data_IF_505217454811
#
_entry.id   IF_505217454811
#
_cell.length_a   1.000
_cell.length_b   1.000
_cell.length_c   1.000
_cell.angle_alpha   90.00
_cell.angle_beta   90.00
_cell.angle_gamma   90.00
#
_symmetry.space_group_name_H-M   'P 1'
#
loop_
_entity.id
_entity.type
_entity.pdbx_description
1 polymer ?
#
# COMPACT_ATOMS: atom_id res chain seq x y z
N UNK A 1 4.37 -9.75 1.70
CA UNK A 1 3.50 -8.84 1.54
C UNK A 1 3.99 -8.01 2.45
N UNK A 2 3.95 -6.64 1.90
CA UNK A 2 3.93 -5.73 2.63
C UNK A 2 3.81 -3.71 1.92
N UNK A 3 3.15 -2.83 2.99
CA UNK A 3 2.70 -2.28 2.67
C UNK A 3 1.75 -1.23 3.35
N UNK A 4 1.75 0.22 3.52
CA UNK A 4 0.95 0.93 4.58
C UNK A 4 -0.22 0.60 5.61
N UNK A 5 -0.34 -0.18 4.65
CA UNK A 5 -1.76 -0.78 5.56
C UNK A 5 -1.81 -2.28 5.94
N UNK A 6 -0.55 -2.82 5.51
CA UNK A 6 -0.28 -4.46 5.53
C UNK A 6 0.98 -5.11 5.80
N UNK A 7 0.98 -4.51 7.39
CA UNK A 7 2.13 -4.28 7.95
C UNK A 7 2.59 -5.62 9.16
N UNK A 8 1.96 -6.78 9.43
CA UNK A 8 1.98 -7.96 10.03
C UNK A 8 3.71 -8.42 10.15
N UNK A 9 3.90 -7.91 9.03
CA UNK A 9 5.92 -8.84 8.81
C UNK A 9 6.44 -8.07 9.84
N UNK A 10 6.36 -6.90 10.28
CA UNK A 10 7.15 -6.26 10.78
C UNK A 10 7.47 -6.67 12.46
N UNK A 11 6.19 -6.95 13.32
CA UNK A 11 6.30 -7.89 14.52
C UNK A 11 7.65 -9.09 14.55
N UNK A 12 6.96 -10.21 13.52
CA UNK A 12 8.04 -11.37 14.10
C UNK A 12 8.73 -11.58 12.98
N UNK A 13 8.66 -11.74 11.70
CA UNK A 13 8.90 -11.78 10.27
C UNK A 13 10.52 -11.09 9.95
N UNK A 14 10.19 -9.26 10.13
CA UNK A 14 11.87 -8.71 9.98
C UNK A 14 12.59 -8.99 11.05
N UNK A 15 12.78 -9.18 12.21
CA UNK A 15 13.45 -9.76 13.26
C UNK A 15 14.47 -10.95 13.11
N UNK A 16 13.37 -11.62 12.65
CA UNK A 16 14.26 -13.04 12.15
C UNK A 16 14.95 -12.70 11.07
N UNK A 17 14.18 -12.12 9.74
CA UNK A 17 15.31 -12.04 8.59
C UNK A 17 16.31 -10.73 9.36
N UNK A 18 16.42 -10.28 9.89
CA UNK A 18 17.68 -9.21 10.70
C UNK A 18 18.69 -10.17 10.81
N UNK A 19 17.94 -11.55 12.15
CA UNK A 19 18.44 -12.52 13.05
C UNK A 19 19.56 -12.84 11.84
N UNK A 20 19.24 -13.66 10.47
CA UNK A 20 19.83 -14.47 10.17
C UNK A 20 19.96 -14.29 8.37
N UNK A 21 20.28 -13.00 8.56
CA UNK A 21 20.65 -11.62 7.51
C UNK A 21 20.49 -11.72 5.88
N UNK A 22 18.86 -12.13 5.79
CA UNK A 22 17.89 -12.27 4.40
C UNK A 22 17.74 -10.59 4.66
N UNK A 23 17.61 -9.98 3.21
CA UNK A 23 17.03 -9.17 2.60
C UNK A 23 15.52 -9.23 2.24
N UNK A 24 14.98 -8.60 2.35
CA UNK A 24 13.36 -8.28 2.16
C UNK A 24 13.25 -8.08 1.18
N UNK A 25 12.26 -8.52 -0.09
CA UNK A 25 11.64 -8.05 -1.24
C UNK A 25 9.73 -7.69 -0.77
N UNK A 26 9.65 -6.43 -0.49
CA UNK A 26 8.12 -6.26 -0.86
C UNK A 26 7.56 -6.35 -1.73
N UNK A 27 6.61 -7.36 -1.88
CA UNK A 27 5.31 -7.25 -3.11
C UNK A 27 4.19 -7.01 -2.29
N UNK A 28 2.96 -6.32 -3.35
CA UNK A 28 2.17 -5.61 -2.87
C UNK A 28 2.25 -4.41 -2.50
N UNK A 29 2.94 -3.36 -3.26
CA UNK A 29 3.16 -1.78 -2.21
C UNK A 29 2.03 -0.82 -2.05
N UNK A 30 1.51 -1.00 -3.11
CA UNK A 30 -0.20 -0.49 -3.67
C UNK A 30 -1.28 -1.51 -3.06
N UNK A 31 -1.07 -2.37 -2.26
CA UNK A 31 -2.25 -3.25 -2.23
C UNK A 31 -3.24 -3.98 -2.93
N UNK A 32 -2.04 -4.05 -4.46
CA UNK A 32 -2.88 -4.98 -5.92
C UNK A 32 -3.98 -3.58 -6.45
N UNK A 33 -3.46 -2.68 -5.63
CA UNK A 33 -3.89 -1.25 -6.53
C UNK A 33 -4.64 -0.14 -5.34
N UNK A 34 -5.42 -1.24 -4.62
CA UNK A 34 -6.52 -0.51 -3.31
C UNK A 34 -6.01 0.80 -3.07
N UNK A 35 -4.77 1.19 -2.35
CA UNK A 35 -3.95 2.07 -2.17
C UNK A 35 -3.79 3.31 -3.49
N UNK A 36 -4.51 2.81 -4.34
CA UNK A 36 -4.30 4.06 -5.67
C UNK A 36 -5.60 5.07 -5.31
N UNK A 37 -6.60 4.81 -4.60
CA UNK A 37 -7.78 5.41 -4.59
C UNK A 37 -9.04 5.89 -5.28
N UNK A 38 -8.56 4.63 -6.32
CA UNK A 38 -9.45 4.52 -7.22
C UNK A 38 -10.80 3.70 -7.09
N UNK A 39 -10.98 2.55 -5.94
CA UNK A 39 -11.81 2.17 -5.94
C UNK A 39 -13.02 2.52 -4.96
N UNK A 40 -14.34 2.55 -4.77
CA UNK A 40 -14.98 2.75 -3.70
C UNK A 40 -15.43 1.13 -3.34
N UNK A 41 -15.87 1.10 -1.93
CA UNK A 41 -16.56 -0.36 -1.06
C UNK A 41 -17.34 -0.62 -2.24
N UNK A 42 -18.83 0.56 -2.75
CA UNK A 42 -19.76 -0.18 -3.62
C UNK A 42 -19.45 -0.61 -5.06
N UNK A 43 -18.16 -0.40 -5.31
CA UNK A 43 -17.75 -0.36 -6.69
C UNK A 43 -17.93 -2.60 -6.50
N UNK A 44 -17.68 -2.99 -5.67
CA UNK A 44 -18.15 -5.03 -5.48
C UNK A 44 -19.49 -5.87 -5.49
N UNK A 45 -20.26 -4.37 -5.79
CA UNK A 45 -22.03 -4.77 -6.25
C UNK A 45 -22.41 -4.40 -7.91
N UNK A 46 -21.21 -3.91 -8.02
CA UNK A 46 -21.70 -3.04 -9.61
C UNK A 46 -20.65 -4.09 -10.51
N UNK A 47 -21.31 -4.03 -12.35
CA UNK A 47 -19.53 -4.31 -13.33
C UNK A 47 -18.63 -3.58 -13.24
N UNK A 48 -17.66 -4.15 -12.83
CA UNK A 48 -16.26 -3.43 -13.16
C UNK A 48 -15.28 -3.75 -14.15
N UNK A 49 -14.74 -3.15 -14.59
CA UNK A 49 -13.58 -3.16 -15.94
C UNK A 49 -12.83 -4.51 -15.39
N UNK A 50 -12.39 -5.65 -16.01
CA UNK A 50 -11.23 -6.33 -15.69
C UNK A 50 -10.15 -5.93 -15.10
N UNK A 51 -9.64 -6.14 -14.24
CA UNK A 51 -8.60 -5.77 -13.30
C UNK A 51 -8.27 -6.30 -12.02
N UNK A 52 -7.26 -6.14 -11.34
CA UNK A 52 -6.76 -6.93 -10.14
C UNK A 52 -7.82 -7.72 -9.39
N UNK A 53 -8.64 -6.69 -9.01
CA UNK A 53 -10.38 -7.06 -7.95
C UNK A 53 -11.55 -7.84 -8.58
N UNK A 54 -11.80 -7.44 -10.18
CA UNK A 54 -12.49 -8.08 -11.20
C UNK A 54 -12.28 -8.77 -12.39
N UNK A 55 -12.70 -9.82 -12.64
CA UNK A 55 -13.00 -9.80 -13.95
C UNK A 55 -11.78 -10.86 -14.31
N UNK A 56 -11.09 -11.91 -13.24
CA UNK A 56 -9.84 -12.69 -13.54
C UNK A 56 -9.81 -13.77 -12.32
N UNK A 57 -8.72 -14.61 -12.33
CA UNK A 57 -8.69 -15.91 -11.71
C UNK A 57 -8.52 -15.47 -9.94
N UNK A 58 -7.52 -14.36 -10.06
CA UNK A 58 -6.79 -14.12 -8.53
C UNK A 58 -8.10 -13.30 -7.78
N UNK A 59 -8.81 -12.27 -8.60
CA UNK A 59 -10.10 -11.14 -8.21
C UNK A 59 -10.41 -11.82 -6.92
N UNK A 60 -10.87 -13.10 -6.59
CA UNK A 60 -11.71 -13.46 -4.69
C UNK A 60 -10.55 -13.11 -4.06
N UNK A 61 -9.11 -14.08 -4.55
CA UNK A 61 -8.55 -13.39 -3.07
C UNK A 61 -7.96 -12.30 -3.11
N UNK A 62 -7.64 -11.67 -3.81
CA UNK A 62 -7.07 -10.17 -3.86
C UNK A 62 -8.33 -9.22 -3.17
N UNK A 63 -10.01 -9.72 -3.31
CA UNK A 63 -11.05 -9.06 -2.41
C UNK A 63 -10.95 -9.68 -0.60
N UNK A 64 -11.04 -10.85 -0.80
CA UNK A 64 -10.65 -11.31 0.32
C UNK A 64 -9.74 -11.08 1.18
N UNK A 65 -8.40 -10.69 0.70
CA UNK A 65 -7.47 -9.63 1.34
C UNK A 65 -7.52 -7.99 1.88
N UNK A 66 -8.25 -7.82 0.75
CA UNK A 66 -7.59 -6.17 1.15
C UNK A 66 -9.51 -5.23 0.96
N UNK A 67 -11.01 -5.69 0.18
CA UNK A 67 -11.69 -5.48 -0.02
C UNK A 67 -12.88 -5.49 1.21
N UNK A 68 -12.05 -4.65 2.34
CA UNK A 68 -12.88 -4.72 3.47
C UNK A 68 -13.19 -3.63 3.89
N UNK A 69 -14.50 -3.07 4.73
CA UNK A 69 -14.96 -1.25 4.66
C UNK A 69 -13.29 -0.72 5.59
N UNK A 70 -12.99 -1.21 6.06
CA UNK A 70 -12.16 -1.00 7.11
C UNK A 70 -10.48 -0.32 6.44
N UNK A 71 -10.27 -1.35 4.90
CA UNK A 71 -9.44 -0.17 4.15
C UNK A 71 -9.47 0.78 3.60
N UNK A 72 -11.25 0.71 3.50
CA UNK A 72 -11.95 2.04 2.48
C UNK A 72 -12.08 3.45 3.25
N UNK A 73 -11.79 3.06 4.31
CA UNK A 73 -12.27 4.15 5.91
C UNK A 73 -10.46 4.75 6.20
N UNK A 74 -9.67 3.77 5.57
CA UNK A 74 -8.62 3.55 5.92
C UNK A 74 -7.87 4.67 5.29
N UNK A 75 -7.97 4.50 3.54
CA UNK A 75 -7.88 5.14 2.24
C UNK A 75 -8.39 6.70 2.23
N UNK A 76 -9.83 6.81 2.70
CA UNK A 76 -10.37 7.97 2.97
C UNK A 76 -9.86 9.32 3.86
N UNK A 77 -8.94 8.41 4.79
CA UNK A 77 -8.43 9.52 6.21
C UNK A 77 -6.88 9.46 5.58
N UNK A 78 -6.45 8.78 4.59
CA UNK A 78 -4.76 9.77 4.10
C UNK A 78 -5.15 10.60 3.30
N UNK A 79 -6.54 10.61 2.03
CA UNK A 79 -7.03 10.97 0.91
C UNK A 79 -7.14 12.53 1.89
N UNK A 80 -7.93 12.67 2.94
CA UNK A 80 -8.10 13.79 4.14
C UNK A 80 -6.78 14.65 4.37
N UNK A 81 -5.99 13.78 5.12
CA UNK A 81 -4.35 14.22 5.40
C UNK A 81 -4.15 14.78 4.06
N UNK A 82 -3.66 14.02 3.33
CA UNK A 82 -2.99 14.58 2.11
C UNK A 82 -3.44 16.25 1.63
N UNK A 83 -4.87 16.19 1.47
CA UNK A 83 -5.54 17.53 1.17
C UNK A 83 -5.38 18.43 2.32
N UNK A 84 -5.40 18.11 3.51
CA UNK A 84 -4.94 18.95 4.67
C UNK A 84 -3.59 19.40 4.46
N UNK A 85 -2.73 18.59 4.08
CA UNK A 85 -0.84 18.95 4.32
C UNK A 85 -0.90 19.62 3.16
N UNK A 86 -1.02 19.17 1.95
CA UNK A 86 -0.65 20.04 0.90
C UNK A 86 -1.41 20.87 -0.14
N UNK A 87 -2.63 20.93 0.21
CA UNK A 87 -3.79 21.34 -0.60
C UNK A 87 -4.34 20.92 -2.06
N UNK A 88 -4.05 22.04 -3.01
CA UNK A 88 -3.77 21.89 -4.44
C UNK A 88 -2.72 20.94 -4.79
N UNK A 89 -1.38 21.03 -4.06
CA UNK A 89 -0.21 20.14 -4.64
C UNK A 89 -0.62 19.21 -3.59
N UNK A 90 -1.25 18.79 -3.30
CA UNK A 90 -1.33 17.13 -2.69
C UNK A 90 -0.54 16.16 -3.62
N UNK A 91 0.22 14.75 -3.56
CA UNK A 91 0.43 14.43 -4.40
C UNK A 91 -0.87 13.26 -4.25
N UNK A 92 -0.83 12.11 -5.38
CA UNK A 92 -2.08 10.91 -5.52
C UNK A 92 -1.81 10.07 -3.92
N UNK A 93 -2.95 9.35 -4.10
CA UNK A 93 -2.97 8.23 -3.29
C UNK A 93 -2.03 7.02 -3.42
N UNK A 94 -1.67 6.99 -4.98
CA UNK A 94 -0.43 5.73 -5.57
C UNK A 94 1.11 6.62 -4.91
N UNK A 95 1.45 8.01 -5.47
CA UNK A 95 2.71 8.06 -4.69
C UNK A 95 2.88 8.37 -3.30
N UNK A 96 1.59 8.93 -2.82
CA UNK A 96 2.19 8.65 -1.20
C UNK A 96 1.79 7.24 -0.53
N UNK A 97 1.20 6.43 -1.21
CA UNK A 97 1.55 4.95 -0.70
C UNK A 97 2.63 4.21 -1.30
N UNK A 98 3.68 4.68 -2.53
CA UNK A 98 4.80 4.32 -2.76
C UNK A 98 6.21 5.09 -1.81
N UNK A 99 5.97 6.68 -1.61
CA UNK A 99 6.87 7.23 -0.61
C UNK A 99 6.78 6.85 0.69
N UNK A 100 5.73 6.16 0.91
CA UNK A 100 5.55 5.93 2.64
C UNK A 100 6.51 4.57 2.17
N UNK A 101 6.65 3.54 1.43
CA UNK A 101 7.73 2.26 1.13
C UNK A 101 8.97 3.11 1.47
N UNK A 102 9.33 3.70 0.70
CA UNK A 102 10.49 4.13 0.70
C UNK A 102 11.54 5.03 1.91
N UNK A 103 10.09 5.76 2.13
CA UNK A 103 10.78 6.79 3.04
C UNK A 103 10.48 6.28 4.69
N UNK A 104 9.77 5.80 5.18
CA UNK A 104 8.79 5.64 6.58
C UNK A 104 7.69 4.19 6.77
N UNK A 105 8.93 3.47 5.49
CA UNK A 105 8.65 1.81 6.24
C UNK A 105 9.90 0.81 7.05
N UNK A 106 9.72 0.01 7.49
CA UNK A 106 10.87 -0.65 8.07
C UNK A 106 12.25 -1.35 7.07
N UNK A 107 11.96 -0.90 5.76
CA UNK A 107 12.61 -1.57 4.72
C UNK A 107 13.92 -0.43 5.16
N UNK A 108 15.21 -1.40 4.64
CA UNK A 108 16.33 -0.65 5.16
C UNK A 108 17.27 -0.81 4.09
N UNK A 109 17.50 0.03 2.79
CA UNK A 109 18.02 -0.32 1.47
C UNK A 109 19.73 -0.33 1.90
N UNK A 110 20.21 -0.26 2.89
CA UNK A 110 21.77 -0.77 3.36
C UNK A 110 21.76 -2.38 3.81
N UNK A 111 20.46 -3.19 4.03
CA UNK A 111 20.39 -4.13 3.86
C UNK A 111 19.79 -5.20 3.05
N UNK A 112 19.61 -4.44 1.43
CA UNK A 112 19.66 -4.84 0.56
C UNK A 112 17.89 -5.18 0.45
N UNK A 113 17.27 -4.58 1.24
CA UNK A 113 15.71 -4.55 0.86
C UNK A 113 15.24 -3.84 -0.55
N UNK A 114 14.20 -4.09 -1.12
CA UNK A 114 13.50 -3.93 -2.12
C UNK A 114 12.15 -3.71 -2.04
N UNK A 115 11.49 -2.36 -2.97
CA UNK A 115 10.50 -2.61 -3.71
C UNK A 115 10.05 -3.64 -4.59
N UNK A 116 8.98 -4.28 -5.12
CA UNK A 116 8.66 -4.94 -6.06
C UNK A 116 7.64 -4.02 -6.73
N UNK A 117 7.47 -3.78 -7.32
CA UNK A 117 6.87 -2.45 -9.02
C UNK A 117 5.71 -3.26 -9.28
N UNK A 118 4.93 -3.31 -9.52
CA UNK A 118 3.20 -3.90 -10.18
C UNK A 118 2.62 -2.55 -10.73
N UNK A 119 2.70 -3.43 -12.41
CA UNK A 119 1.71 -2.10 -13.53
C UNK A 119 1.33 -3.30 -14.20
N UNK A 120 -0.02 -2.80 -14.65
CA UNK A 120 -1.08 -3.22 -15.91
C UNK A 120 -0.50 -2.32 -17.14
N UNK A 121 0.14 -1.44 -17.07
CA UNK A 121 0.54 -0.95 -18.36
C UNK A 121 2.03 0.24 -18.21
N UNK A 122 2.80 0.64 -19.66
CA UNK A 122 3.69 1.22 -19.38
C UNK A 122 3.36 2.65 -18.47
N UNK A 123 2.35 3.31 -18.89
CA UNK A 123 2.24 4.75 -18.24
C UNK A 123 1.89 4.21 -16.54
N UNK A 124 1.68 3.47 -15.79
CA UNK A 124 1.39 2.67 -14.44
C UNK A 124 2.62 2.90 -14.14
N UNK A 125 3.68 2.42 -14.67
CA UNK A 125 5.11 1.78 -14.71
C UNK A 125 5.66 3.08 -14.66
N UNK A 126 5.60 4.32 -15.67
CA UNK A 126 6.25 5.46 -15.52
C UNK A 126 5.89 6.37 -14.23
N UNK A 127 4.83 6.46 -13.79
CA UNK A 127 3.83 6.85 -12.82
C UNK A 127 4.68 6.28 -11.28
N UNK A 128 5.23 5.02 -11.50
CA UNK A 128 4.94 4.34 -10.25
C UNK A 128 7.05 4.96 -9.94
N UNK A 129 7.81 4.90 -11.24
CA UNK A 129 9.07 4.93 -11.13
C UNK A 129 9.49 6.92 -10.46
N UNK A 130 8.64 7.54 -11.14
CA UNK A 130 8.63 9.12 -11.24
C UNK A 130 8.42 8.92 -9.11
N UNK A 131 7.28 8.31 -8.63
CA UNK A 131 7.04 8.47 -7.58
C UNK A 131 8.26 7.55 -6.79
N UNK A 132 8.69 7.06 -7.08
CA UNK A 132 10.16 6.13 -6.00
C UNK A 132 10.72 7.00 -5.79
N UNK A 133 11.08 7.77 -6.90
CA UNK A 133 12.40 9.09 -6.40
C UNK A 133 11.74 10.10 -5.71
N UNK A 134 10.53 10.48 -5.66
CA UNK A 134 9.72 11.70 -4.59
C UNK A 134 10.57 11.62 -3.12
N UNK A 135 10.78 12.75 -2.52
CA UNK A 135 10.97 12.67 -1.45
C UNK A 135 10.05 12.36 -0.06
N UNK A 136 10.38 12.72 1.39
CA UNK A 136 9.62 11.85 2.15
C UNK A 136 8.52 12.76 2.39
N UNK A 137 7.15 12.21 2.70
CA UNK A 137 6.01 12.66 2.85
C UNK A 137 5.94 13.23 4.45
N UNK A 138 4.82 14.45 4.59
CA UNK A 138 4.50 15.16 5.75
C UNK A 138 4.41 14.45 6.67
N UNK A 139 4.81 15.11 8.37
CA UNK A 139 4.36 14.21 9.60
C UNK A 139 3.08 13.54 9.76
N UNK A 140 1.90 14.21 9.04
CA UNK A 140 0.66 14.40 9.12
C UNK A 140 -0.31 13.42 8.33
N UNK A 141 0.91 12.78 7.12
CA UNK A 141 0.28 12.18 6.41
C UNK A 141 0.91 10.62 6.89
N UNK A 142 2.13 10.83 6.97
CA UNK A 142 2.50 9.76 7.84
C UNK A 142 2.27 9.10 9.21
N UNK A 143 1.26 10.13 10.26
CA UNK A 143 0.64 9.44 10.80
C UNK A 143 -0.97 9.03 10.95
N UNK A 144 -1.30 9.76 9.30
CA UNK A 144 -2.29 9.57 8.74
C UNK A 144 -2.49 7.59 8.50
N UNK A 145 -1.41 7.74 7.54
CA UNK A 145 -0.79 6.17 7.12
C UNK A 145 -0.71 5.21 8.55
N UNK A 146 -0.26 5.47 9.62
CA UNK A 146 -0.23 4.62 10.81
C UNK A 146 -1.74 4.61 11.69
N UNK A 147 -3.02 5.65 11.46
CA UNK A 147 -4.26 5.65 11.89
C UNK A 147 -4.60 4.52 11.04
N UNK A 148 -4.46 4.95 9.42
CA UNK A 148 -4.96 3.53 8.33
C UNK A 148 -4.64 2.45 9.33
N UNK A 149 -3.33 1.93 9.18
CA UNK A 149 -3.16 0.34 9.74
C UNK A 149 -3.61 0.08 11.18
N UNK A 150 -3.88 0.80 11.58
CA UNK A 150 -4.35 0.14 12.91
C UNK A 150 -5.73 -0.12 12.98
N UNK A 151 -6.57 0.66 12.10
CA UNK A 151 -8.11 0.55 11.89
C UNK A 151 -7.93 -0.96 10.88
N UNK A 152 -6.60 -1.42 10.39
CA UNK A 152 -7.03 -2.78 9.48
C UNK A 152 -6.57 -3.80 10.00
N UNK A 153 -5.81 -3.55 11.10
CA UNK A 153 -4.59 -4.35 11.48
C UNK A 153 -4.93 -5.62 12.43
N UNK A 154 -6.54 -5.01 12.88
CA UNK A 154 -6.96 -6.72 13.52
C UNK A 154 -7.87 -7.52 12.16
N UNK A 155 -7.67 -7.00 10.89
CA UNK A 155 -8.43 -7.96 9.88
C UNK A 155 -6.87 -7.96 8.89
N UNK A 156 -5.91 -8.19 9.13
CA UNK A 156 -4.31 -8.04 7.94
C UNK A 156 -4.16 -9.17 7.56
N UNK A 157 -4.31 -9.47 6.51
CA UNK A 157 -4.34 -10.64 5.52
C UNK A 157 -2.56 -11.20 6.12
N UNK A 158 -2.95 -12.44 6.58
CA UNK A 158 -1.58 -13.37 6.85
C UNK A 158 -0.68 -13.28 5.78
N UNK A 159 0.68 -13.14 6.04
CA UNK A 159 1.69 -12.88 4.92
C UNK A 159 2.21 -14.47 4.58
N UNK A 160 1.88 -15.22 5.33
CA UNK A 160 2.27 -16.76 4.94
C UNK A 160 0.89 -17.76 4.38
N UNK A 161 1.28 -18.78 4.30
CA UNK A 161 -0.09 -20.06 4.25
C UNK A 161 1.23 -21.25 4.10
#
# INVERSE_FOLDING_TARGET
>A
MYNATTRQVETELFPCLRHFGLRFYAYNPLAGGLLTGKYKYEDKDGKQPVGRFFGNTWAETYRNRFWKEHHFKAIALVEKALQAAYGARAPSMTSAALRWMYHHSQLQGAHGDAVILGMSSLEQLEQNLAATEEGPLEPTVVQAFDQAWHLVAHECPNYFR
#
